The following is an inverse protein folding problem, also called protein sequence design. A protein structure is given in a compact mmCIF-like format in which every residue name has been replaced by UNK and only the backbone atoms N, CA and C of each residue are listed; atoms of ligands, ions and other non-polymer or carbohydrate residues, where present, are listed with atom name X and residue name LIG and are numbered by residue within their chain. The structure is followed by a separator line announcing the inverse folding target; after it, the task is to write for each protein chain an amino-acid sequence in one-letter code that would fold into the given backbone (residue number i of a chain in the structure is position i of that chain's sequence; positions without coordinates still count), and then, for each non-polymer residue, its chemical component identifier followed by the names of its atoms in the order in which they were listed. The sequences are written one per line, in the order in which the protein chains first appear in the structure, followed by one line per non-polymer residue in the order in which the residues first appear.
data_IF_458494102904
#
_entry.id   IF_458494102904
#
_cell.length_a   1.000
_cell.length_b   1.000
_cell.length_c   1.000
_cell.angle_alpha   90.00
_cell.angle_beta   90.00
_cell.angle_gamma   90.00
#
_symmetry.space_group_name_H-M   'P 1'
#
loop_
_entity.id
_entity.type
_entity.pdbx_description
1 polymer ?
#
# COMPACT_ATOMS: atom_id res chain seq x y z
N UNK A 1 -11.37 4.70 -18.02
CA UNK A 1 -12.58 3.76 -17.53
C UNK A 1 -11.92 3.14 -16.37
N UNK A 2 -11.77 2.62 -15.01
CA UNK A 2 -11.56 1.90 -14.25
C UNK A 2 -12.30 0.60 -14.45
N UNK A 3 -11.65 -0.34 -15.07
CA UNK A 3 -12.34 -1.48 -14.74
C UNK A 3 -13.34 -2.26 -13.71
N UNK A 4 -12.36 -1.77 -12.57
CA UNK A 4 -12.82 -2.47 -11.10
C UNK A 4 -11.76 -1.21 -10.30
N UNK A 5 -12.43 -0.71 -9.07
CA UNK A 5 -11.79 -0.01 -8.16
C UNK A 5 -12.29 -1.21 -6.79
N UNK A 6 -10.81 -1.35 -5.93
CA UNK A 6 -11.36 -1.83 -4.77
C UNK A 6 -10.17 -1.51 -3.50
N UNK A 7 -11.66 -0.57 -3.38
CA UNK A 7 -11.10 0.24 -2.00
C UNK A 7 -10.63 -0.69 -0.76
N UNK A 8 -10.71 -1.89 -0.61
CA UNK A 8 -10.28 -2.37 0.23
C UNK A 8 -8.68 -2.75 0.14
N UNK A 9 -8.37 -2.72 -0.96
CA UNK A 9 -6.86 -2.66 -0.89
C UNK A 9 -6.28 -1.44 -0.60
N UNK A 10 -6.77 -0.06 -0.02
CA UNK A 10 -6.66 0.59 0.51
C UNK A 10 -5.85 0.84 1.70
N UNK A 11 -4.99 1.65 2.27
CA UNK A 11 -4.01 1.38 3.56
C UNK A 11 -5.81 1.77 4.64
N UNK A 12 -6.02 0.87 6.25
CA UNK A 12 -6.99 1.41 6.39
C UNK A 12 -7.04 2.69 7.23
N UNK A 13 -7.79 3.27 7.45
CA UNK A 13 -8.14 4.98 7.80
C UNK A 13 -7.89 4.33 8.56
N UNK A 14 -7.58 4.12 10.08
CA UNK A 14 -6.55 4.32 11.04
C UNK A 14 -5.16 4.49 11.08
N UNK A 15 -4.90 3.68 10.04
CA UNK A 15 -3.35 3.61 9.29
C UNK A 15 -3.05 5.00 8.93
N UNK A 16 -3.93 5.46 7.83
CA UNK A 16 -4.25 6.94 7.54
C UNK A 16 -3.58 7.90 8.45
N UNK A 17 -5.09 8.08 9.75
CA UNK A 17 -5.04 9.05 10.61
C UNK A 17 -3.51 8.92 11.73
N UNK A 18 -3.41 7.86 11.83
CA UNK A 18 -1.59 7.40 12.52
C UNK A 18 -1.01 8.25 11.78
N UNK A 19 -0.37 7.86 10.23
CA UNK A 19 0.34 8.94 9.42
C UNK A 19 0.28 10.10 9.71
N UNK A 20 -1.07 10.67 9.59
CA UNK A 20 -1.61 12.20 9.34
C UNK A 20 -1.25 12.87 10.86
N UNK A 21 -0.97 12.57 11.71
CA UNK A 21 -0.67 12.76 13.12
C UNK A 21 1.06 12.92 13.22
N UNK A 22 1.34 11.94 12.95
CA UNK A 22 2.87 11.65 12.85
C UNK A 22 3.60 13.11 11.81
N UNK A 23 3.08 12.92 10.98
CA UNK A 23 2.81 14.20 10.08
C UNK A 23 3.02 15.39 10.76
N UNK A 24 1.80 15.89 11.45
CA UNK A 24 1.47 17.12 12.09
C UNK A 24 2.20 17.28 13.32
N UNK A 25 3.11 16.74 13.89
CA UNK A 25 4.12 16.85 14.92
C UNK A 25 5.37 17.43 14.38
N UNK A 26 5.99 16.98 13.60
CA UNK A 26 7.10 17.86 13.02
C UNK A 26 6.87 19.10 12.30
N UNK A 27 5.77 18.69 11.83
CA UNK A 27 5.60 20.73 11.26
C UNK A 27 5.24 21.38 12.26
N UNK A 28 5.17 21.16 13.27
CA UNK A 28 4.63 22.37 14.79
C UNK A 28 5.82 22.21 15.08
N UNK A 29 7.24 21.75 14.89
CA UNK A 29 8.21 21.78 15.04
C UNK A 29 9.30 22.62 14.12
N UNK A 30 9.21 23.14 12.85
CA UNK A 30 9.26 23.25 12.37
C UNK A 30 10.40 22.63 11.06
N UNK A 31 10.31 21.38 11.24
CA UNK A 31 10.81 21.04 10.19
C UNK A 31 10.24 20.90 9.07
N UNK A 32 11.88 20.87 7.90
CA UNK A 32 11.65 21.12 6.52
C UNK A 32 10.35 20.41 6.29
N UNK A 33 9.61 20.36 4.50
CA UNK A 33 8.39 19.40 4.18
C UNK A 33 9.19 18.01 3.79
N UNK A 34 10.51 18.67 3.00
CA UNK A 34 10.83 17.83 1.99
C UNK A 34 11.73 16.26 2.97
N UNK A 35 11.15 16.29 3.93
CA UNK A 35 11.68 14.35 4.57
C UNK A 35 10.79 14.00 5.76
N UNK A 36 9.24 15.21 6.18
CA UNK A 36 8.66 14.78 7.07
C UNK A 36 7.96 13.56 7.14
N UNK A 37 7.76 13.25 5.71
CA UNK A 37 6.75 12.08 5.22
C UNK A 37 7.18 10.85 5.43
N UNK A 38 8.68 10.90 4.91
CA UNK A 38 9.07 9.69 4.83
C UNK A 38 9.13 9.01 5.93
N UNK A 39 9.83 9.92 7.00
CA UNK A 39 9.92 10.25 8.56
C UNK A 39 8.65 9.70 9.35
N UNK A 40 7.84 10.28 9.40
CA UNK A 40 6.52 9.84 9.62
C UNK A 40 6.17 8.45 9.11
N UNK A 41 6.22 7.64 7.92
CA UNK A 41 6.02 6.43 7.57
C UNK A 41 7.44 5.76 8.37
N UNK A 42 8.09 6.18 8.44
CA UNK A 42 9.01 5.25 9.38
C UNK A 42 8.95 4.96 10.87
N UNK A 43 8.17 6.00 11.13
CA UNK A 43 7.91 5.92 12.75
C UNK A 43 6.61 5.52 13.16
N UNK A 44 5.98 5.12 11.80
CA UNK A 44 4.62 4.68 12.17
C UNK A 44 4.73 3.29 11.82
N UNK A 45 5.84 2.78 10.80
CA UNK A 45 6.20 1.51 10.84
C UNK A 45 5.23 1.03 9.51
N UNK A 46 4.67 2.06 8.31
CA UNK A 46 3.80 1.75 7.74
C UNK A 46 3.84 0.92 6.85
N UNK A 47 4.95 0.25 6.29
CA UNK A 47 4.93 -0.41 5.31
C UNK A 47 4.88 -1.91 6.03
N UNK A 48 5.18 -2.24 7.06
CA UNK A 48 4.82 -3.30 7.90
C UNK A 48 3.47 -3.53 8.21
N UNK A 49 2.97 -2.21 8.96
CA UNK A 49 1.71 -1.83 9.19
C UNK A 49 1.02 -2.65 8.00
N UNK A 50 0.83 -2.15 6.81
CA UNK A 50 0.17 -2.00 5.58
C UNK A 50 0.33 -3.54 5.20
N UNK A 51 1.74 -4.28 5.50
CA UNK A 51 1.62 -5.71 5.23
C UNK A 51 1.02 -6.50 5.72
N UNK A 52 1.14 -6.26 7.50
CA UNK A 52 -0.15 -7.18 8.19
C UNK A 52 -1.02 -6.91 7.85
N UNK A 53 -1.83 -5.91 7.42
CA UNK A 53 -3.43 -5.58 6.91
C UNK A 53 -3.94 -6.44 5.94
N UNK A 54 -2.59 -6.54 5.03
CA UNK A 54 -2.92 -7.24 3.93
C UNK A 54 -3.23 -8.77 4.14
N UNK A 55 -2.48 -9.27 5.23
CA UNK A 55 -2.38 -10.01 5.53
C UNK A 55 -3.50 -10.84 6.62
N UNK A 56 -4.05 -10.19 7.17
CA UNK A 56 -4.99 -10.38 8.25
C UNK A 56 -6.40 -10.09 8.05
N UNK A 57 -6.54 -8.93 7.32
CA UNK A 57 -7.92 -8.32 6.83
C UNK A 57 -8.56 -9.32 5.88
N UNK A 58 -10.23 -9.84 5.84
CA UNK A 58 -10.32 -10.87 5.38
C UNK A 58 -10.82 -10.33 3.85
N UNK A 59 -11.42 -9.01 4.18
CA UNK A 59 -12.03 -8.51 2.36
C UNK A 59 -11.00 -8.17 1.42
N UNK A 60 -9.72 -7.62 2.37
CA UNK A 60 -8.72 -7.02 1.60
C UNK A 60 -7.85 -8.62 0.95
N UNK A 61 -7.73 -9.53 1.86
CA UNK A 61 -6.99 -10.73 1.44
C UNK A 61 -7.82 -11.43 0.32
N UNK A 62 -9.17 -11.19 0.17
CA UNK A 62 -10.18 -11.78 -0.79
C UNK A 62 -10.14 -10.71 -2.61
N UNK A 63 -9.53 -9.47 -1.70
CA UNK A 63 -9.30 -8.69 -3.11
C UNK A 63 -8.02 -9.08 -3.61
N UNK A 64 -7.17 -9.40 -3.09
CA UNK A 64 -5.65 -9.47 -3.28
C UNK A 64 -5.91 -10.94 -4.18
N UNK A 65 -6.63 -11.98 -3.75
CA UNK A 65 -6.64 -13.47 -4.74
C UNK A 65 -7.69 -12.97 -5.75
N UNK A 66 -8.31 -11.85 -5.93
CA UNK A 66 -8.86 -11.66 -6.73
C UNK A 66 -7.69 -11.22 -7.80
N UNK A 67 -7.10 -10.46 -7.55
CA UNK A 67 -5.76 -9.58 -8.12
C UNK A 67 -5.17 -10.42 -8.93
N UNK A 68 -4.67 -11.53 -8.20
CA UNK A 68 -3.74 -12.68 -8.37
C UNK A 68 -4.07 -13.62 -9.99
N UNK A 69 -5.84 -13.61 -9.60
CA UNK A 69 -6.15 -14.63 -10.36
C UNK A 69 -6.54 -14.15 -11.57
N UNK A 70 -6.45 -12.70 -11.81
CA UNK A 70 -6.86 -11.91 -13.25
C UNK A 70 -4.92 -11.88 -13.73
N UNK A 71 -4.32 -11.78 -13.10
CA UNK A 71 -2.36 -11.35 -13.47
C UNK A 71 -2.35 -12.55 -13.82
N UNK A 72 -2.83 -14.11 -12.92
CA UNK A 72 -2.20 -15.28 -13.55
C UNK A 72 -3.27 -15.58 -15.04
N UNK A 73 -4.58 -15.44 -15.57
CA UNK A 73 -4.96 -14.97 -16.26
C UNK A 73 -4.54 -13.94 -17.21
N UNK A 74 -3.63 -13.73 -17.17
CA UNK A 74 -2.65 -12.35 -18.15
C UNK A 74 -3.39 -11.43 -18.58
N UNK A 75 -4.12 -10.97 -17.87
CA UNK A 75 -4.85 -9.52 -17.65
C UNK A 75 -3.60 -8.62 -16.91
N UNK A 76 -3.47 -7.41 -17.57
CA UNK A 76 -3.09 -6.21 -16.78
C UNK A 76 -3.38 -5.61 -15.84
N UNK A 77 -3.23 -5.38 -14.60
CA UNK A 77 -3.45 -4.55 -13.61
C UNK A 77 -3.10 -3.42 -13.50
N UNK A 78 -3.65 -1.57 -13.47
CA UNK A 78 -3.21 -0.76 -13.18
C UNK A 78 -3.07 -0.18 -11.62
N UNK A 79 -2.16 -0.21 -10.62
CA UNK A 79 -2.27 0.56 -9.40
C UNK A 79 -2.47 1.64 -9.67
N UNK A 80 -3.64 2.26 -9.23
CA UNK A 80 -4.02 3.97 -8.85
C UNK A 80 -4.31 4.12 -7.57
N UNK A 81 -3.19 5.68 -7.09
CA UNK A 81 -3.52 6.02 -5.60
C UNK A 81 -4.31 7.50 -6.37
N UNK A 82 -5.22 7.59 -5.16
CA UNK A 82 -5.68 9.22 -5.20
C UNK A 82 -4.62 10.39 -4.29
N UNK A 83 -3.88 9.53 -3.82
CA UNK A 83 -3.07 10.29 -3.18
C UNK A 83 -1.35 10.81 -3.86
N UNK A 84 -1.21 11.80 -4.38
CA UNK A 84 -0.28 12.30 -5.34
C UNK A 84 0.88 11.65 -5.03
N UNK A 85 1.13 10.96 -5.89
CA UNK A 85 2.88 10.37 -5.80
C UNK A 85 3.81 10.14 -7.26
N UNK A 86 4.53 11.75 -7.03
CA UNK A 86 5.89 11.63 -7.68
C UNK A 86 7.00 12.16 -6.78
N UNK A 87 6.94 12.09 -5.27
CA UNK A 87 8.04 12.66 -4.45
C UNK A 87 8.43 11.73 -3.35
N UNK A 88 6.74 10.88 -2.97
CA UNK A 88 6.72 10.51 -1.81
C UNK A 88 6.98 8.64 -1.87
N UNK A 89 7.22 7.89 -0.41
CA UNK A 89 6.65 6.76 -0.51
C UNK A 89 5.37 6.20 -0.43
N UNK A 90 4.79 5.38 -1.42
CA UNK A 90 3.37 5.35 -1.55
C UNK A 90 2.80 3.93 -0.92
N UNK A 91 1.67 3.11 -0.75
CA UNK A 91 1.44 2.17 -0.52
C UNK A 91 0.88 1.21 -1.92
N UNK A 92 1.17 1.81 -2.70
CA UNK A 92 1.10 0.92 -3.87
C UNK A 92 2.66 0.23 -4.00
N UNK A 93 3.73 1.10 -3.35
CA UNK A 93 5.05 0.24 -3.97
C UNK A 93 4.84 -1.17 -3.05
N UNK A 94 4.44 -1.33 -1.73
CA UNK A 94 4.14 -2.39 -0.70
C UNK A 94 3.30 -3.36 -1.65
N UNK A 95 2.39 -2.77 -1.98
CA UNK A 95 1.42 -3.75 -2.76
C UNK A 95 1.71 -4.37 -3.81
N UNK A 96 2.84 -3.74 -4.82
CA UNK A 96 3.23 -4.25 -5.78
C UNK A 96 4.33 -5.58 -5.48
N UNK A 97 5.05 -5.21 -4.24
CA UNK A 97 6.37 -6.18 -3.91
C UNK A 97 5.26 -7.11 -3.63
N UNK A 98 4.42 -7.05 -2.73
CA UNK A 98 3.33 -8.20 -2.20
C UNK A 98 3.19 -9.47 -3.30
N UNK A 99 2.38 -8.60 -4.58
CA UNK A 99 1.94 -9.36 -5.65
C UNK A 99 2.45 -9.77 -5.99
N UNK A 100 3.66 -9.35 -6.77
CA UNK A 100 4.91 -10.02 -7.05
C UNK A 100 5.64 -11.27 -6.30
N UNK A 101 5.98 -10.73 -4.96
CA UNK A 101 6.39 -12.37 -4.38
C UNK A 101 4.94 -13.30 -4.11
N UNK A 102 4.15 -13.08 -4.10
CA UNK A 102 2.86 -14.21 -4.22
C UNK A 102 3.19 -15.32 -5.35
N UNK A 103 3.26 -13.95 -6.50
CA UNK A 103 3.48 -14.73 -7.81
C UNK A 103 4.52 -15.48 -8.25
N UNK A 104 5.54 -14.95 -7.87
CA UNK A 104 7.21 -15.53 -7.46
C UNK A 104 6.74 -17.07 -6.86
N UNK A 105 5.88 -16.78 -5.81
CA UNK A 105 6.33 -18.56 -4.92
C UNK A 105 4.96 -19.52 -5.73
N UNK A 106 4.56 -18.92 -6.50
CA UNK A 106 3.73 -19.65 -7.39
C UNK A 106 4.10 -20.12 -8.70
N UNK A 107 5.04 -19.55 -8.97
CA UNK A 107 6.33 -20.10 -10.20
C UNK A 107 7.63 -21.15 -9.73
N UNK A 108 7.83 -21.10 -8.18
CA UNK A 108 8.79 -21.95 -7.92
C UNK A 108 8.69 -22.90 -7.90
N UNK A 109 7.39 -23.27 -8.43
CA UNK A 109 6.48 -24.76 -7.87
C UNK A 109 6.83 -25.45 -9.58
N UNK A 110 6.97 -24.89 -10.63
CA UNK A 110 7.36 -25.36 -12.01
C UNK A 110 8.72 -26.17 -11.96
#
# INVERSE_FOLDING_TARGET
MVDKNHAELGPPAALLATVTDAEAEPKLQGLCDDGADDAAWDRVDFGDAYREFLETDADTCAALADLEFWLAAGESIALVCDESTEQKRCHRTVLRARLEDRLAGDYSSY
#
